data_IF_146290201046
#
_entry.id   IF_146290201046
#
_cell.length_a   1.000
_cell.length_b   1.000
_cell.length_c   1.000
_cell.angle_alpha   90.00
_cell.angle_beta   90.00
_cell.angle_gamma   90.00
#
_symmetry.space_group_name_H-M   'P 1'
#
loop_
_entity.id
_entity.type
_entity.pdbx_description
1 polymer ?
#
# COMPACT_ATOMS: atom_id res chain seq x y z
N UNK A 1 -12.45 -2.42 6.35
CA UNK A 1 -10.84 -1.66 5.50
C UNK A 1 -9.94 -3.14 5.07
N UNK A 2 -9.33 -3.08 3.77
CA UNK A 2 -7.99 -3.76 4.13
C UNK A 2 -6.57 -3.18 3.37
N UNK A 3 -5.45 -3.71 3.25
CA UNK A 3 -4.59 -2.90 3.06
C UNK A 3 -3.92 -3.68 2.11
N UNK A 4 -3.81 -2.96 0.39
CA UNK A 4 -3.54 -3.70 -0.54
C UNK A 4 -2.09 -3.26 -1.14
N UNK A 5 -1.04 -4.42 -0.77
CA UNK A 5 0.31 -4.06 -1.21
C UNK A 5 0.70 -4.92 -2.53
N UNK A 6 1.36 -3.90 -3.24
CA UNK A 6 1.62 -4.03 -4.67
C UNK A 6 3.53 -3.72 -4.94
N UNK A 7 4.14 -5.08 -5.86
CA UNK A 7 5.17 -5.22 -5.94
C UNK A 7 5.09 -3.86 -7.37
N UNK A 8 5.63 -2.53 -7.55
CA UNK A 8 5.92 -1.74 -8.73
C UNK A 8 6.95 -2.43 -9.79
N UNK A 9 5.93 -2.53 -10.70
CA UNK A 9 7.19 -2.67 -12.16
C UNK A 9 8.04 -1.24 -12.20
N UNK A 10 9.01 -1.28 -12.91
CA UNK A 10 9.87 -0.19 -13.40
C UNK A 10 8.99 0.74 -14.33
N UNK A 11 8.34 0.16 -15.32
CA UNK A 11 7.78 0.35 -16.04
C UNK A 11 6.73 1.81 -15.96
N UNK A 12 5.98 1.72 -15.14
CA UNK A 12 4.90 2.37 -13.85
C UNK A 12 5.74 2.96 -13.09
N UNK A 13 6.62 2.90 -12.45
CA UNK A 13 7.03 3.15 -11.01
C UNK A 13 7.13 4.86 -11.48
N UNK A 14 7.92 5.76 -12.19
CA UNK A 14 7.56 7.16 -12.12
C UNK A 14 6.60 7.85 -12.14
N UNK A 15 5.18 7.05 -12.51
CA UNK A 15 3.66 7.45 -13.03
C UNK A 15 2.92 6.80 -11.49
N UNK A 16 3.43 6.43 -10.79
CA UNK A 16 2.97 6.10 -9.25
C UNK A 16 3.76 6.79 -8.60
N UNK A 17 5.23 6.91 -8.68
CA UNK A 17 5.70 8.16 -7.63
C UNK A 17 4.97 9.18 -7.93
N UNK A 18 4.73 9.76 -8.92
CA UNK A 18 3.98 11.09 -9.02
C UNK A 18 2.40 10.75 -8.84
N UNK A 19 1.82 10.24 -8.99
CA UNK A 19 0.46 9.80 -8.16
C UNK A 19 0.63 10.29 -7.00
N UNK A 20 1.38 9.26 -6.07
CA UNK A 20 1.42 9.18 -5.05
C UNK A 20 2.29 10.24 -4.10
N UNK A 21 3.06 11.48 -4.29
CA UNK A 21 3.14 12.26 -4.29
C UNK A 21 1.55 13.34 -4.70
N UNK A 22 0.82 13.40 -5.46
CA UNK A 22 -0.25 13.99 -5.31
C UNK A 22 -1.11 13.74 -4.09
N UNK A 23 -1.19 12.28 -4.30
CA UNK A 23 -1.96 11.54 -3.01
C UNK A 23 -1.45 12.23 -2.00
N UNK A 24 -0.42 12.31 -1.48
CA UNK A 24 0.50 12.65 -0.27
C UNK A 24 -0.41 14.51 0.12
N UNK A 25 0.03 15.18 -0.94
CA UNK A 25 -0.17 16.30 -0.92
C UNK A 25 -1.74 16.83 -0.49
N UNK A 26 -2.83 15.95 -1.67
CA UNK A 26 -3.74 15.88 -1.06
C UNK A 26 -4.51 15.63 0.16
N UNK A 27 -4.22 14.50 0.86
CA UNK A 27 -4.25 14.56 2.37
C UNK A 27 -3.81 15.44 3.30
N UNK A 28 -2.64 16.27 3.05
CA UNK A 28 -2.29 16.96 3.89
C UNK A 28 -2.87 18.74 3.61
N UNK A 29 -3.28 18.44 2.56
CA UNK A 29 -4.10 19.67 2.15
C UNK A 29 -5.92 19.53 2.54
N UNK A 30 -6.45 18.42 2.29
CA UNK A 30 -7.43 17.94 2.99
C UNK A 30 -8.47 17.89 1.88
N UNK A 31 -7.93 18.09 0.53
CA UNK A 31 -8.81 17.92 -1.14
C UNK A 31 -9.33 16.45 -1.14
N UNK A 32 -10.29 16.27 -0.50
CA UNK A 32 -10.59 14.81 -0.34
C UNK A 32 -11.36 14.16 -2.35
N UNK A 33 -11.91 15.35 -2.80
CA UNK A 33 -12.14 15.06 -4.17
C UNK A 33 -10.69 14.31 -4.90
N UNK A 34 -9.52 14.90 -4.67
CA UNK A 34 -8.70 14.83 -5.26
C UNK A 34 -7.58 13.25 -4.83
N UNK A 35 -7.93 13.33 -3.35
CA UNK A 35 -7.98 11.88 -2.80
C UNK A 35 -8.42 10.87 -3.37
N UNK A 36 -9.78 11.10 -3.40
CA UNK A 36 -10.22 9.40 -4.69
C UNK A 36 -9.42 9.06 -5.83
N UNK A 37 -9.70 10.54 -6.46
CA UNK A 37 -8.98 10.54 -8.07
C UNK A 37 -7.45 9.63 -7.91
N UNK A 38 -6.84 10.40 -7.25
CA UNK A 38 -5.60 9.77 -6.95
C UNK A 38 -5.69 8.12 -6.39
N UNK A 39 -6.63 7.87 -5.86
CA UNK A 39 -6.69 6.58 -5.13
C UNK A 39 -7.02 5.48 -6.11
N UNK A 40 -8.40 6.10 -6.54
CA UNK A 40 -8.85 5.38 -7.99
C UNK A 40 -7.33 5.44 -9.22
N UNK A 41 -6.60 6.20 -9.23
CA UNK A 41 -5.81 6.20 -10.46
C UNK A 41 -4.53 4.86 -10.18
N UNK A 42 -4.16 5.29 -8.53
CA UNK A 42 -3.33 4.14 -8.47
C UNK A 42 -3.78 2.90 -8.37
N UNK A 43 -4.86 2.62 -7.97
CA UNK A 43 -5.35 1.34 -8.10
C UNK A 43 -5.39 0.73 -9.71
N UNK A 44 -5.81 1.66 -10.67
CA UNK A 44 -5.50 0.78 -12.20
C UNK A 44 -4.56 0.90 -12.40
N UNK A 45 -3.47 1.92 -12.09
CA UNK A 45 -1.90 1.99 -12.66
C UNK A 45 -1.92 0.24 -12.09
N UNK A 46 -2.14 -0.50 -10.98
CA UNK A 46 -1.14 -1.62 -10.34
C UNK A 46 -2.18 -2.32 -10.25
N UNK A 47 -2.99 -2.27 -11.12
CA UNK A 47 -4.04 -3.72 -11.16
C UNK A 47 -3.45 -4.96 -11.88
N UNK A 48 -2.46 -4.83 -12.80
CA UNK A 48 -1.42 -5.76 -12.85
C UNK A 48 -0.57 -6.39 -12.60
N UNK A 49 0.13 -5.59 -11.37
CA UNK A 49 1.15 -6.17 -10.54
C UNK A 49 0.72 -7.32 -9.54
N UNK A 50 1.68 -7.89 -8.91
CA UNK A 50 1.61 -8.54 -8.01
C UNK A 50 1.71 -8.08 -6.67
N UNK A 51 0.46 -8.53 -6.14
CA UNK A 51 -0.34 -7.96 -5.43
C UNK A 51 -0.36 -9.58 -3.86
N UNK A 52 -0.98 -8.73 -2.73
CA UNK A 52 -1.54 -9.01 -1.18
C UNK A 52 -2.29 -8.13 -0.36
N UNK A 53 -3.10 -8.89 0.31
CA UNK A 53 -3.90 -7.98 0.99
C UNK A 53 -3.72 -8.24 2.39
N UNK A 54 -3.68 -7.41 3.04
CA UNK A 54 -3.70 -7.31 4.69
C UNK A 54 -4.92 -6.96 5.22
N UNK A 55 -5.07 -7.57 6.05
CA UNK A 55 -6.56 -6.73 7.11
C UNK A 55 -5.87 -6.00 7.93
N UNK A 56 -6.44 -5.35 8.15
CA UNK A 56 -6.06 -3.73 9.17
C UNK A 56 -5.55 -4.37 10.42
N UNK A 57 -5.58 -5.50 10.98
CA UNK A 57 -5.05 -6.08 11.87
C UNK A 57 -3.79 -7.03 11.70
N UNK A 58 -3.42 -7.21 10.63
CA UNK A 58 -2.21 -7.91 10.22
C UNK A 58 -0.99 -6.87 9.43
N UNK A 59 -1.68 -5.52 9.04
CA UNK A 59 -1.46 -4.49 8.59
C UNK A 59 -0.44 -3.94 9.69
N UNK A 60 -1.33 -3.50 10.98
CA UNK A 60 -1.22 -3.16 12.07
C UNK A 60 0.66 -3.62 12.53
N UNK A 61 0.15 -4.93 12.81
CA UNK A 61 1.37 -6.04 13.38
C UNK A 61 2.41 -5.72 12.55
N UNK A 62 2.85 -5.62 10.85
CA UNK A 62 3.57 -5.42 10.15
C UNK A 62 4.12 -4.28 10.44
N UNK A 63 3.44 -2.86 10.56
CA UNK A 63 4.05 -1.89 10.44
C UNK A 63 5.28 -1.66 12.27
N UNK A 64 4.31 -2.67 13.35
CA UNK A 64 4.65 -2.47 14.51
C UNK A 64 5.76 -3.33 14.55
N UNK A 65 6.25 -4.39 13.91
CA UNK A 65 7.21 -4.75 13.56
C UNK A 65 8.33 -4.33 13.14
N UNK A 66 8.27 -3.49 12.07
CA UNK A 66 9.10 -2.35 11.45
C UNK A 66 9.27 -1.37 12.49
N UNK A 67 8.67 -1.19 13.34
CA UNK A 67 8.68 0.52 14.06
C UNK A 67 9.91 -0.09 15.33
N UNK A 68 9.34 -1.67 15.72
CA UNK A 68 10.45 -1.45 16.98
C UNK A 68 11.41 -1.71 16.59
N UNK A 69 11.99 -1.96 15.37
CA UNK A 69 13.51 -1.35 14.49
C UNK A 69 13.83 -0.38 14.40
N UNK A 70 12.97 0.17 14.14
CA UNK A 70 13.17 1.52 13.42
C UNK A 70 11.49 2.21 14.13
N UNK A 71 12.12 3.37 15.19
CA UNK A 71 11.08 3.99 15.36
C UNK A 71 10.67 5.40 14.89
N UNK A 72 11.54 6.08 14.21
CA UNK A 72 11.17 6.63 12.87
C UNK A 72 10.44 6.38 12.07
N UNK A 73 10.26 5.25 11.65
CA UNK A 73 9.61 4.73 10.32
C UNK A 73 8.52 5.58 10.31
N UNK A 74 7.85 5.87 8.84
CA UNK A 74 7.03 6.83 8.53
C UNK A 74 6.32 5.75 7.39
N UNK A 75 5.24 5.44 6.81
CA UNK A 75 4.35 4.86 5.80
C UNK A 75 3.94 6.06 4.98
N UNK A 76 4.77 6.15 3.64
CA UNK A 76 4.48 7.39 2.56
C UNK A 76 3.56 6.68 1.41
N UNK A 77 2.91 5.88 1.97
CA UNK A 77 2.48 4.64 0.63
C UNK A 77 3.07 3.58 0.08
N UNK A 78 4.58 4.65 -0.61
CA UNK A 78 5.98 3.77 -1.33
C UNK A 78 6.73 3.14 0.03
N UNK A 79 6.96 1.83 0.18
CA UNK A 79 7.96 1.04 0.81
C UNK A 79 8.92 0.32 -0.27
N UNK A 80 10.03 0.53 0.31
CA UNK A 80 11.37 -0.23 -0.05
C UNK A 80 11.38 -1.50 0.19
N UNK A 81 11.48 -2.32 -0.87
CA UNK A 81 11.33 -4.15 -0.86
C UNK A 81 12.03 -4.72 0.00
N UNK A 82 12.67 -4.16 0.51
CA UNK A 82 13.85 -4.50 1.98
C UNK A 82 13.09 -4.58 2.99
N UNK A 83 12.06 -3.95 3.38
CA UNK A 83 10.89 -4.05 4.39
C UNK A 83 9.49 -4.53 4.43
N UNK A 84 9.58 -4.90 3.14
CA UNK A 84 8.73 -6.09 2.61
C UNK A 84 8.68 -7.36 2.58
N UNK A 85 10.25 -7.77 2.40
CA UNK A 85 10.53 -9.10 2.46
C UNK A 85 9.25 -10.70 3.22
N UNK A 86 8.98 -9.67 4.50
CA UNK A 86 8.23 -10.68 4.94
C UNK A 86 6.72 -11.01 4.50
N UNK A 87 6.35 -10.08 4.04
CA UNK A 87 5.35 -10.49 3.16
C UNK A 87 5.12 -11.13 1.59
N UNK A 88 6.16 -10.22 1.24
CA UNK A 88 7.27 -10.94 -0.05
C UNK A 88 8.44 -11.19 -0.35
N UNK A 89 8.15 -12.98 -0.06
CA UNK A 89 9.46 -13.88 -0.42
C UNK A 89 10.24 -13.21 -1.38
N UNK A 90 9.61 -12.91 -2.41
CA UNK A 90 9.98 -12.69 -3.78
C UNK A 90 10.38 -10.98 -4.36
N UNK A 91 10.22 -10.02 -3.00
CA UNK A 91 10.94 -8.96 -3.39
C UNK A 91 11.99 -8.74 -3.18
N UNK A 92 12.94 -7.84 -3.87
CA UNK A 92 14.49 -7.54 -3.26
C UNK A 92 14.52 -5.97 -3.06
N UNK A 93 15.57 -5.37 -2.90
CA UNK A 93 16.20 -4.74 -2.38
C UNK A 93 15.57 -3.33 -3.63
N UNK A 94 15.79 -3.44 -4.55
CA UNK A 94 15.54 -2.87 -5.81
C UNK A 94 14.05 -2.38 -6.16
N UNK A 95 13.25 -3.45 -4.92
CA UNK A 95 11.98 -3.43 -5.62
C UNK A 95 11.28 -1.79 -5.04
N UNK A 96 9.79 -1.42 -5.19
CA UNK A 96 9.04 -0.70 -4.43
C UNK A 96 7.84 -1.07 -4.43
N UNK A 97 7.58 -0.92 -3.19
CA UNK A 97 6.18 -1.46 -3.00
C UNK A 97 5.09 -0.94 -3.05
N UNK A 98 3.55 -0.70 -3.22
CA UNK A 98 2.38 0.45 -2.66
C UNK A 98 1.83 -0.24 -2.19
N UNK A 99 1.45 0.51 -0.52
CA UNK A 99 0.90 0.10 0.33
C UNK A 99 -0.49 1.12 0.11
N UNK A 100 -1.57 0.44 -0.03
CA UNK A 100 -2.78 1.74 -0.77
C UNK A 100 -3.84 0.68 0.56
N UNK A 101 -4.79 1.19 1.04
CA UNK A 101 -5.90 1.62 1.66
C UNK A 101 -7.22 1.12 0.46
N UNK A 102 -7.71 0.13 0.62
CA UNK A 102 -8.77 -0.25 0.14
C UNK A 102 -10.14 -0.59 0.63
N UNK A 103 -10.99 -0.29 0.46
CA UNK A 103 -12.65 -1.15 0.76
C UNK A 103 -11.84 -2.36 0.64
N UNK A 104 -12.39 -2.74 1.88
CA UNK A 104 -13.01 -4.74 2.08
C UNK A 104 -13.79 -5.11 1.83
N UNK A 105 -14.14 -5.82 1.10
CA UNK A 105 -15.56 -6.92 0.64
C UNK A 105 -15.88 -7.22 1.58
N UNK A 106 -17.34 -6.61 1.74
CA UNK A 106 -18.21 -6.83 3.03
C UNK A 106 -18.36 -8.29 2.66
N UNK A 107 -17.65 -9.20 2.93
CA UNK A 107 -17.93 -10.94 2.96
C UNK A 107 -16.85 -11.82 3.86
N UNK A 108 -17.03 -10.94 4.90
CA UNK A 108 -16.69 -12.01 5.71
C UNK A 108 -18.03 -11.79 6.74
N UNK A 109 -18.71 -12.39 6.10
CA UNK A 109 -20.12 -12.76 7.04
C UNK A 109 -20.01 -14.10 7.45
N UNK A 110 -19.51 -14.53 8.91
CA UNK A 110 -19.93 -15.17 9.85
C UNK A 110 -20.71 -16.76 8.91
N UNK A 111 -19.95 -17.55 8.70
CA UNK A 111 -20.95 -18.93 8.44
C UNK A 111 -20.30 -19.67 9.48
N UNK A 112 -21.13 -19.43 10.44
CA UNK A 112 -21.35 -20.92 11.57
C UNK A 112 -22.34 -21.21 10.65
N UNK A 113 -22.33 -22.59 10.18
CA UNK A 113 -23.18 -23.88 10.38
C UNK A 113 -22.50 -24.77 11.00
#
# INVERSE_FOLDING_TARGET
MKIRFSIISPDILAQVRSTVDLLSHSVESGNMDVVDIATDKLLVLTAGCHSIELSEKEWRVFLDAIRSKNPAFQSNYLLPGEICTSIFPTVTATDCVLELPIDGDEGEGDASV
#
